data_IF_667955663584
#
_entry.id   IF_667955663584
#
_cell.length_a   1.000
_cell.length_b   1.000
_cell.length_c   1.000
_cell.angle_alpha   90.00
_cell.angle_beta   90.00
_cell.angle_gamma   90.00
#
_symmetry.space_group_name_H-M   'P 1'
#
loop_
_entity.id
_entity.type
_entity.pdbx_description
1 polymer ?
#
# COMPACT_ATOMS: atom_id res chain seq x y z
N UNK A 1 12.89 18.72 -1.53
CA UNK A 1 11.41 18.63 -0.87
C UNK A 1 11.62 18.72 0.60
N UNK A 2 10.79 19.71 1.29
CA UNK A 2 11.32 19.63 2.41
C UNK A 2 10.78 18.38 3.28
N UNK A 3 11.42 18.18 4.64
CA UNK A 3 11.22 16.92 5.37
C UNK A 3 9.67 16.73 5.71
N UNK A 4 8.97 17.93 6.09
CA UNK A 4 7.48 17.74 6.42
C UNK A 4 6.69 17.24 5.03
N UNK A 5 6.81 17.87 3.83
CA UNK A 5 6.46 17.10 2.64
C UNK A 5 6.64 15.94 2.30
N UNK A 6 7.88 15.07 2.76
CA UNK A 6 8.19 14.20 2.45
C UNK A 6 7.17 13.05 3.76
N UNK A 7 7.03 13.46 5.47
CA UNK A 7 5.72 12.59 5.77
C UNK A 7 4.47 12.90 5.58
N UNK A 8 4.45 14.12 4.97
CA UNK A 8 3.22 13.68 4.20
C UNK A 8 2.80 13.14 3.23
N UNK A 9 3.71 12.94 2.02
CA UNK A 9 3.40 11.74 1.52
C UNK A 9 3.62 10.58 1.72
N UNK A 10 4.65 10.15 2.82
CA UNK A 10 4.60 8.73 2.89
C UNK A 10 3.50 8.54 3.90
N UNK A 11 2.31 9.76 4.65
CA UNK A 11 1.44 9.15 5.30
C UNK A 11 0.08 9.32 4.55
N UNK A 12 -0.07 9.90 3.49
CA UNK A 12 -0.67 9.28 2.39
C UNK A 12 -0.59 8.60 1.62
N UNK A 13 0.62 7.79 1.20
CA UNK A 13 1.20 6.81 0.74
C UNK A 13 0.50 5.35 1.79
N UNK A 14 0.79 5.31 2.71
CA UNK A 14 -0.15 4.46 3.65
C UNK A 14 -1.31 4.82 4.11
N UNK A 15 -2.18 5.72 3.62
CA UNK A 15 -3.71 5.95 4.03
C UNK A 15 -3.86 5.16 2.34
N UNK A 16 -3.65 5.40 0.94
CA UNK A 16 -3.25 4.43 0.04
C UNK A 16 -3.38 3.00 0.02
N UNK A 17 -2.12 2.52 0.83
CA UNK A 17 -2.37 1.28 0.54
C UNK A 17 -3.58 0.56 1.96
N UNK A 18 -3.68 1.19 3.06
CA UNK A 18 -5.26 0.94 3.98
C UNK A 18 -6.47 0.91 2.62
N UNK A 19 -6.37 1.85 2.13
CA UNK A 19 -8.10 1.99 1.34
C UNK A 19 -7.57 0.78 0.01
N UNK A 20 -6.59 0.44 -0.23
CA UNK A 20 -6.43 -0.34 -1.11
C UNK A 20 -6.12 -1.60 -0.83
N UNK A 21 -6.16 -1.80 0.75
CA UNK A 21 -6.57 -3.29 1.10
C UNK A 21 -7.79 -4.05 1.56
N UNK A 22 -8.60 -2.45 1.66
CA UNK A 22 -10.47 -3.05 1.57
C UNK A 22 -10.47 -3.12 -0.27
N UNK A 23 -9.93 -2.54 -1.13
CA UNK A 23 -10.15 -2.75 -2.31
C UNK A 23 -9.83 -4.48 -2.83
N UNK A 24 -8.82 -4.59 -2.55
CA UNK A 24 -7.93 -6.04 -2.71
C UNK A 24 -8.79 -7.24 -1.81
N UNK A 25 -9.40 -6.69 -0.94
CA UNK A 25 -9.99 -7.88 -0.02
C UNK A 25 -11.61 -8.13 -0.78
N UNK A 26 -11.84 -6.91 -1.51
CA UNK A 26 -13.08 -7.75 -2.46
C UNK A 26 -12.72 -8.28 -3.83
N UNK A 27 -11.58 -7.90 -4.34
CA UNK A 27 -11.37 -7.80 -5.90
C UNK A 27 -10.40 -9.42 -5.78
N UNK A 28 -9.61 -9.77 -5.43
CA UNK A 28 -8.95 -10.73 -4.67
C UNK A 28 -9.86 -12.13 -5.07
N UNK A 29 -9.90 -13.15 -5.64
CA UNK A 29 -10.39 -14.26 -5.48
C UNK A 29 -10.18 -15.27 -4.54
N UNK A 30 -10.94 -16.02 -3.72
CA UNK A 30 -10.82 -16.60 -2.46
C UNK A 30 -11.88 -17.78 -2.48
N UNK A 31 -11.19 -19.12 -1.63
CA UNK A 31 -12.47 -20.42 -1.77
C UNK A 31 -13.59 -19.70 -1.13
N UNK A 32 -13.58 -18.99 0.10
CA UNK A 32 -14.77 -18.57 1.27
C UNK A 32 -15.57 -17.02 0.21
N UNK A 33 -14.90 -16.27 -0.80
CA UNK A 33 -15.17 -15.04 -1.02
C UNK A 33 -15.10 -15.09 -2.84
N UNK A 34 -15.66 -15.27 -3.72
CA UNK A 34 -15.47 -14.90 -4.81
C UNK A 34 -15.48 -13.84 -5.05
N UNK A 35 -14.31 -13.88 -6.09
CA UNK A 35 -13.82 -12.35 -6.37
C UNK A 35 -13.70 -11.87 -8.19
N UNK A 36 -13.31 -10.95 -8.68
CA UNK A 36 -13.25 -10.79 -10.41
C UNK A 36 -12.51 -11.15 -10.85
N UNK A 37 -11.10 -10.87 -9.91
CA UNK A 37 -9.70 -11.18 -9.99
C UNK A 37 -9.21 -12.89 -9.59
N UNK A 38 -9.50 -13.79 -10.63
CA UNK A 38 -9.12 -14.90 -10.59
C UNK A 38 -7.70 -15.27 -11.21
N UNK A 39 -7.26 -15.14 -12.32
CA UNK A 39 -5.98 -14.87 -12.46
C UNK A 39 -4.93 -14.82 -11.48
N UNK A 40 -3.97 -16.05 -11.60
CA UNK A 40 -3.17 -16.41 -10.12
C UNK A 40 -1.71 -15.19 -10.85
N UNK A 41 -1.44 -15.15 -11.76
CA UNK A 41 -0.22 -14.36 -12.15
C UNK A 41 -0.83 -12.55 -11.49
N UNK A 42 -2.31 -12.18 -12.15
CA UNK A 42 -2.84 -11.10 -12.08
C UNK A 42 -2.52 -10.89 -9.88
N UNK A 43 -3.23 -11.85 -9.30
CA UNK A 43 -3.53 -12.09 -7.90
C UNK A 43 -1.95 -11.66 -7.22
N UNK A 44 -1.07 -12.09 -8.00
CA UNK A 44 0.43 -12.31 -6.91
C UNK A 44 0.96 -10.56 -7.51
N UNK A 45 0.72 -9.89 -8.67
CA UNK A 45 1.30 -8.79 -9.18
C UNK A 45 0.41 -7.32 -8.42
N UNK A 46 -0.61 -7.76 -8.04
CA UNK A 46 -1.46 -7.02 -7.27
C UNK A 46 -1.04 -6.60 -5.80
N UNK A 47 -0.72 -8.06 -5.42
CA UNK A 47 -0.03 -8.10 -3.80
C UNK A 47 1.32 -7.68 -3.86
N UNK A 48 2.37 -7.65 -4.93
CA UNK A 48 3.51 -7.35 -4.81
C UNK A 48 3.77 -5.83 -5.18
N UNK A 49 2.74 -5.06 -5.83
CA UNK A 49 2.29 -3.63 -5.98
C UNK A 49 2.03 -3.10 -4.52
N UNK A 50 1.00 -3.85 -4.18
CA UNK A 50 0.42 -3.31 -2.79
C UNK A 50 1.45 -3.51 -1.66
N UNK A 51 2.27 -4.61 -1.79
CA UNK A 51 3.54 -4.57 -0.77
C UNK A 51 4.60 -3.60 -0.55
N UNK A 52 4.84 -3.32 -1.96
CA UNK A 52 5.78 -2.24 -2.61
C UNK A 52 5.22 -0.81 -2.16
N UNK A 53 3.74 -0.59 -2.43
CA UNK A 53 3.37 0.61 -2.38
C UNK A 53 3.38 0.62 -0.12
N UNK A 54 3.15 -0.23 0.41
CA UNK A 54 3.81 -0.51 1.77
C UNK A 54 4.75 -0.01 2.15
N UNK A 55 5.71 -0.47 1.69
CA UNK A 55 7.54 -0.48 2.03
C UNK A 55 7.41 1.38 2.01
N UNK A 56 7.37 1.79 0.82
CA UNK A 56 7.71 3.11 0.14
C UNK A 56 6.83 4.32 1.31
N UNK A 57 5.68 3.78 1.52
CA UNK A 57 5.28 4.64 2.86
C UNK A 57 5.51 4.77 3.92
N UNK A 58 6.00 3.98 4.40
CA UNK A 58 6.94 3.22 5.53
C UNK A 58 8.24 4.24 5.30
N UNK A 59 9.13 3.71 4.40
CA UNK A 59 10.30 4.47 3.98
C UNK A 59 10.31 5.94 4.39
N UNK A 60 9.65 6.49 3.46
CA UNK A 60 8.98 8.18 3.42
C UNK A 60 8.36 8.31 5.17
N UNK A 61 7.76 8.00 5.42
CA UNK A 61 7.41 8.34 6.91
C UNK A 61 8.45 8.01 7.92
N UNK A 62 8.92 7.42 7.77
CA UNK A 62 10.46 7.23 8.77
C UNK A 62 11.18 8.25 8.57
N UNK A 63 11.64 8.71 7.35
CA UNK A 63 12.33 9.71 6.70
C UNK A 63 12.45 10.90 7.17
N UNK A 64 10.63 11.13 7.05
CA UNK A 64 10.08 12.33 7.04
C UNK A 64 10.01 12.46 8.85
N UNK A 65 9.79 11.84 9.72
CA UNK A 65 10.09 11.17 11.40
C UNK A 65 10.85 11.74 11.70
N UNK A 66 12.59 11.76 11.37
CA UNK A 66 14.07 12.24 11.40
C UNK A 66 13.89 13.52 11.59
N UNK A 67 13.07 13.94 11.48
CA UNK A 67 13.24 15.93 11.72
C UNK A 67 13.05 15.75 13.02
N UNK A 68 12.10 15.11 13.72
CA UNK A 68 11.43 15.23 15.14
C UNK A 68 13.05 14.63 16.30
N UNK A 69 14.04 13.89 15.55
CA UNK A 69 14.80 13.30 16.70
C UNK A 69 16.17 14.43 16.26
#
# INVERSE_FOLDING_TARGET
>A
MNDLTILEIGVALLVIWLATSLALWKLIDRQSRPGPVKNALAKESLMLIHLALLVAGLSLTIKGLQIFS
#
